data_IF_609627699949
#
_entry.id   IF_609627699949
#
_cell.length_a   1.000
_cell.length_b   1.000
_cell.length_c   1.000
_cell.angle_alpha   90.00
_cell.angle_beta   90.00
_cell.angle_gamma   90.00
#
_symmetry.space_group_name_H-M   'P 1'
#
loop_
_entity.id
_entity.type
_entity.pdbx_description
1 polymer ?
#
# COMPACT_ATOMS: atom_id res chain seq x y z
N UNK A 1 -2.91 -42.78 61.94
CA UNK A 1 -3.84 -42.96 60.80
C UNK A 1 -4.14 -41.38 60.08
N UNK A 2 -3.16 -41.57 59.10
CA UNK A 2 -3.81 -40.16 58.17
C UNK A 2 -4.13 -41.05 56.95
N UNK A 3 -5.28 -40.79 56.46
CA UNK A 3 -5.54 -41.07 54.71
C UNK A 3 -4.80 -39.95 54.00
N UNK A 4 -4.54 -40.53 53.43
CA UNK A 4 -3.88 -39.55 52.14
C UNK A 4 -4.96 -40.13 50.64
N UNK A 5 -5.92 -39.46 50.95
CA UNK A 5 -7.01 -39.18 49.66
C UNK A 5 -6.60 -38.30 48.43
N UNK A 6 -6.29 -39.00 47.68
CA UNK A 6 -5.53 -38.56 46.32
C UNK A 6 -6.85 -38.43 45.50
N UNK A 7 -7.19 -36.98 45.13
CA UNK A 7 -8.01 -36.90 44.25
C UNK A 7 -7.42 -36.54 42.86
N UNK A 8 -7.83 -37.64 42.11
CA UNK A 8 -7.26 -37.57 40.82
C UNK A 8 -8.26 -36.66 40.31
N UNK A 9 -7.46 -35.84 39.56
CA UNK A 9 -7.94 -34.36 39.11
C UNK A 9 -8.23 -34.85 37.69
N UNK A 10 -9.15 -35.24 37.23
CA UNK A 10 -10.26 -35.47 36.09
C UNK A 10 -9.61 -34.57 34.62
N UNK A 11 -8.32 -34.67 34.49
CA UNK A 11 -7.54 -33.47 33.07
C UNK A 11 -8.53 -34.06 32.21
N UNK A 12 -9.82 -33.99 31.46
CA UNK A 12 -9.75 -33.78 30.49
C UNK A 12 -9.31 -33.24 29.27
N UNK A 13 -8.15 -34.31 28.89
CA UNK A 13 -7.71 -33.95 27.22
C UNK A 13 -8.21 -33.33 26.40
N UNK A 14 -7.93 -32.37 25.10
CA UNK A 14 -8.36 -31.99 24.14
C UNK A 14 -8.66 -33.21 23.49
N UNK A 15 -10.05 -33.31 22.11
CA UNK A 15 -10.13 -33.89 21.30
C UNK A 15 -9.27 -33.58 19.66
N UNK A 16 -9.00 -34.81 19.22
CA UNK A 16 -8.41 -34.58 17.84
C UNK A 16 -9.71 -33.92 17.05
N UNK A 17 -11.12 -33.85 17.36
CA UNK A 17 -11.71 -33.12 16.74
C UNK A 17 -12.05 -31.87 16.62
N UNK A 18 -12.40 -31.50 18.24
CA UNK A 18 -11.86 -29.97 18.98
C UNK A 18 -10.96 -29.43 18.31
N UNK A 19 -9.93 -29.54 17.99
CA UNK A 19 -8.72 -29.16 17.14
C UNK A 19 -8.92 -28.88 15.27
N UNK A 20 -9.44 -29.96 15.36
CA UNK A 20 -9.90 -30.17 13.70
C UNK A 20 -10.97 -28.50 13.71
N UNK A 21 -12.51 -28.83 13.94
CA UNK A 21 -13.43 -27.90 13.84
C UNK A 21 -12.67 -26.32 13.98
N UNK A 22 -11.71 -26.08 14.81
CA UNK A 22 -11.29 -24.78 15.23
C UNK A 22 -10.22 -24.69 13.92
N UNK A 23 -9.40 -25.00 13.45
CA UNK A 23 -8.52 -25.05 11.95
C UNK A 23 -9.60 -24.64 10.98
N UNK A 24 -10.69 -25.54 10.79
CA UNK A 24 -11.31 -25.50 9.96
C UNK A 24 -12.19 -24.15 9.82
N UNK A 25 -12.78 -23.57 10.94
CA UNK A 25 -13.36 -22.05 11.20
C UNK A 25 -12.61 -20.92 10.67
N UNK A 26 -11.43 -21.27 10.90
CA UNK A 26 -10.00 -20.55 10.99
C UNK A 26 -9.54 -20.08 9.51
N UNK A 27 -10.01 -21.40 8.65
CA UNK A 27 -9.33 -21.90 7.55
C UNK A 27 -10.17 -21.12 6.75
N UNK A 28 -11.63 -20.58 6.81
CA UNK A 28 -12.94 -20.20 5.99
C UNK A 28 -12.57 -18.66 6.49
N UNK A 29 -12.72 -18.39 7.58
CA UNK A 29 -12.11 -16.77 7.71
C UNK A 29 -10.63 -16.11 6.83
N UNK A 30 -9.74 -16.86 6.69
CA UNK A 30 -8.48 -16.74 6.24
C UNK A 30 -8.57 -16.55 4.64
N UNK A 31 -9.55 -17.49 4.10
CA UNK A 31 -10.14 -17.52 3.12
C UNK A 31 -10.54 -16.41 2.13
N UNK A 32 -11.37 -16.16 3.16
CA UNK A 32 -12.56 -14.67 2.78
C UNK A 32 -11.49 -13.33 3.09
N UNK A 33 -11.15 -12.96 4.21
CA UNK A 33 -10.06 -12.25 4.14
C UNK A 33 -8.93 -11.52 3.72
N UNK A 34 -8.01 -12.78 3.65
CA UNK A 34 -6.57 -12.52 2.24
C UNK A 34 -6.74 -11.63 1.28
N UNK A 35 -8.00 -11.96 0.38
CA UNK A 35 -8.06 -11.59 -0.85
C UNK A 35 -8.81 -10.00 -0.85
N UNK A 36 -9.39 -9.51 0.23
CA UNK A 36 -9.73 -8.58 0.77
C UNK A 36 -8.75 -7.32 1.17
N UNK A 37 -8.06 -8.12 1.46
CA UNK A 37 -6.62 -7.37 1.89
C UNK A 37 -5.88 -6.80 1.07
N UNK A 38 -5.39 -7.90 0.23
CA UNK A 38 -5.07 -7.65 -0.89
C UNK A 38 -5.37 -6.77 -1.96
N UNK A 39 -7.09 -6.76 -2.42
CA UNK A 39 -7.30 -5.52 -3.10
C UNK A 39 -7.57 -4.32 -2.19
N UNK A 40 -7.53 -4.22 -1.04
CA UNK A 40 -7.28 -2.63 -0.34
C UNK A 40 -6.32 -2.40 -0.20
N UNK A 41 -5.04 -3.29 -0.48
CA UNK A 41 -3.95 -2.68 -0.46
C UNK A 41 -3.41 -2.37 -1.56
N UNK A 42 -3.81 -2.87 -2.68
CA UNK A 42 -3.65 -2.49 -4.60
C UNK A 42 -4.48 -0.84 -4.45
N UNK A 43 -5.22 -1.14 -3.79
CA UNK A 43 -6.29 0.24 -4.17
C UNK A 43 -5.56 1.78 -3.20
N UNK A 44 -5.40 0.92 -2.28
CA UNK A 44 -4.15 2.25 -1.09
C UNK A 44 -3.01 2.42 -2.11
N UNK A 45 -2.08 1.39 -2.59
CA UNK A 45 -1.15 2.05 -3.72
C UNK A 45 -1.80 3.00 -4.68
N UNK A 46 -2.47 2.69 -5.57
CA UNK A 46 -2.88 3.36 -6.68
C UNK A 46 -3.54 4.72 -6.33
N UNK A 47 -4.09 4.73 -5.13
CA UNK A 47 -4.52 6.31 -4.56
C UNK A 47 -3.38 7.13 -4.17
N UNK A 48 -2.07 6.10 -3.43
CA UNK A 48 -1.55 7.07 -2.99
C UNK A 48 -0.18 7.88 -4.06
N UNK A 49 -0.58 6.70 -5.72
CA UNK A 49 0.29 6.99 -6.36
C UNK A 49 -0.52 8.47 -7.02
N UNK A 50 -1.93 8.39 -6.97
CA UNK A 50 -2.11 9.31 -7.60
C UNK A 50 -2.27 10.60 -7.06
N UNK A 51 -2.15 10.74 -5.60
CA UNK A 51 -1.66 11.55 -4.70
C UNK A 51 -0.12 12.50 -5.51
N UNK A 52 0.15 11.41 -5.32
CA UNK A 52 2.22 11.76 -5.81
C UNK A 52 2.25 12.55 -6.98
N UNK A 53 1.59 12.00 -7.86
CA UNK A 53 1.11 12.17 -9.43
C UNK A 53 0.93 13.82 -9.59
N UNK A 54 -0.60 14.30 -8.46
CA UNK A 54 -0.92 15.15 -8.65
C UNK A 54 -0.03 16.21 -7.92
N UNK A 55 0.95 15.61 -7.02
CA UNK A 55 1.85 17.08 -6.46
C UNK A 55 2.95 17.13 -7.11
N UNK A 56 3.47 16.14 -8.29
CA UNK A 56 4.18 16.39 -8.67
C UNK A 56 3.97 17.03 -10.18
N UNK A 57 2.62 17.24 -10.95
CA UNK A 57 2.06 18.14 -12.07
C UNK A 57 1.95 19.23 -11.41
N UNK A 58 1.40 19.40 -9.91
CA UNK A 58 1.11 21.10 -9.33
C UNK A 58 2.74 21.46 -9.07
N UNK A 59 3.85 20.72 -8.59
CA UNK A 59 5.06 21.77 -9.23
C UNK A 59 5.42 21.68 -10.01
N UNK A 60 5.14 20.73 -11.52
CA UNK A 60 5.89 21.34 -12.86
C UNK A 60 5.15 22.66 -13.12
N UNK A 61 3.70 22.90 -12.85
CA UNK A 61 2.94 23.59 -12.82
C UNK A 61 3.65 25.13 -12.65
N UNK A 62 4.13 25.00 -11.12
CA UNK A 62 4.59 25.87 -10.39
C UNK A 62 5.94 26.90 -11.35
N UNK A 63 7.04 25.81 -11.51
CA UNK A 63 7.90 25.60 -12.74
C UNK A 63 7.65 26.48 -14.21
N UNK A 64 6.61 25.78 -14.47
CA UNK A 64 6.45 26.44 -15.80
C UNK A 64 5.57 28.36 -15.68
N UNK A 65 5.02 28.75 -14.46
CA UNK A 65 4.67 29.77 -13.91
C UNK A 65 6.27 30.85 -14.02
N UNK A 66 7.18 30.30 -13.07
CA UNK A 66 8.33 31.19 -13.06
C UNK A 66 8.97 30.98 -14.53
N UNK A 67 9.47 29.96 -14.66
CA UNK A 67 10.46 30.01 -16.28
C UNK A 67 9.69 29.68 -17.71
N UNK A 68 8.64 29.56 -17.64
CA UNK A 68 7.66 29.88 -19.11
C UNK A 68 7.62 28.10 -19.69
N UNK A 69 8.59 27.24 -19.45
CA UNK A 69 8.39 26.27 -19.98
C UNK A 69 8.40 24.72 -18.87
N UNK A 70 7.98 24.11 -19.18
CA UNK A 70 7.87 22.61 -18.66
C UNK A 70 8.98 21.94 -17.97
N UNK A 71 8.89 21.40 -16.53
CA UNK A 71 10.39 20.77 -16.33
C UNK A 71 10.66 19.67 -17.64
N UNK A 72 11.62 19.12 -17.64
CA UNK A 72 12.49 17.55 -18.37
C UNK A 72 11.91 16.86 -17.96
N UNK A 73 12.09 16.40 -16.15
CA UNK A 73 12.34 15.23 -15.45
C UNK A 73 11.78 16.08 -13.80
N UNK A 74 11.04 14.85 -13.46
CA UNK A 74 11.04 15.14 -12.10
C UNK A 74 11.82 15.58 -10.86
N UNK A 75 13.17 14.91 -11.46
CA UNK A 75 14.54 15.04 -10.87
C UNK A 75 15.22 16.70 -11.06
N UNK A 76 14.68 17.07 -12.34
CA UNK A 76 14.28 18.71 -12.48
C UNK A 76 14.34 19.49 -11.27
N UNK A 77 12.84 19.19 -10.53
CA UNK A 77 12.04 19.58 -9.74
C UNK A 77 12.63 19.79 -8.28
N UNK A 78 13.46 18.49 -8.35
CA UNK A 78 13.90 18.26 -7.03
C UNK A 78 15.50 19.25 -7.13
N UNK A 79 16.12 18.99 -8.08
CA UNK A 79 17.59 19.97 -7.96
C UNK A 79 16.85 21.50 -8.26
N UNK A 80 15.63 21.72 -8.81
CA UNK A 80 15.33 23.83 -8.41
C UNK A 80 14.94 23.89 -7.24
N UNK A 81 14.39 22.84 -6.56
CA UNK A 81 14.12 22.98 -4.90
C UNK A 81 12.28 22.97 -4.67
N UNK A 82 11.77 22.74 -6.03
CA UNK A 82 10.46 22.52 -6.44
C UNK A 82 9.34 21.56 -5.60
N UNK A 83 10.49 20.28 -5.14
CA UNK A 83 10.38 19.47 -4.14
C UNK A 83 11.41 19.13 -3.21
N UNK A 84 11.20 18.84 -2.18
CA UNK A 84 11.68 18.74 -0.62
C UNK A 84 12.20 17.06 -0.97
N UNK A 85 11.79 15.82 -0.99
CA UNK A 85 12.06 14.72 -1.69
C UNK A 85 11.69 14.18 -2.84
N UNK A 86 12.10 13.61 -3.61
CA UNK A 86 11.59 12.19 -4.42
C UNK A 86 10.39 11.86 -4.17
N UNK A 87 9.70 11.84 -4.32
CA UNK A 87 8.39 10.80 -3.85
C UNK A 87 8.37 9.60 -4.54
N UNK A 88 8.25 8.66 -4.10
CA UNK A 88 8.55 7.19 -4.63
C UNK A 88 7.08 6.52 -4.95
N UNK A 89 7.22 5.85 -5.69
CA UNK A 89 5.40 4.97 -5.73
C UNK A 89 5.90 3.67 -4.86
N UNK A 90 4.60 3.76 -3.78
CA UNK A 90 4.35 2.54 -3.04
C UNK A 90 4.48 1.09 -3.94
N UNK A 91 4.37 1.22 -5.38
CA UNK A 91 4.06 -0.27 -6.35
C UNK A 91 5.93 -0.14 -7.16
N UNK A 92 6.88 0.64 -6.33
CA UNK A 92 8.47 0.88 -7.08
C UNK A 92 8.20 1.36 -8.58
N UNK A 93 7.27 1.82 -9.19
CA UNK A 93 6.97 2.82 -10.36
C UNK A 93 7.99 3.86 -10.27
N UNK A 94 8.52 4.71 -11.51
CA UNK A 94 8.97 5.51 -11.90
C UNK A 94 8.23 6.52 -12.20
N UNK A 95 8.12 7.91 -11.76
CA UNK A 95 7.49 9.16 -12.27
C UNK A 95 7.89 9.88 -13.59
N UNK A 96 7.18 10.29 -14.51
CA UNK A 96 7.83 10.70 -16.06
C UNK A 96 6.92 11.50 -16.52
N UNK A 97 7.45 12.77 -17.04
CA UNK A 97 6.83 14.00 -16.92
C UNK A 97 6.35 13.85 -18.76
N UNK A 98 5.24 13.96 -18.68
CA UNK A 98 4.72 14.12 -20.95
C UNK A 98 4.74 15.49 -21.18
N UNK A 99 4.82 15.64 -22.26
CA UNK A 99 4.12 16.92 -23.03
C UNK A 99 2.83 16.64 -23.27
N UNK A 100 2.07 16.49 -22.55
CA UNK A 100 0.74 16.63 -22.38
C UNK A 100 0.20 17.85 -22.45
N UNK A 101 -1.47 18.05 -23.44
CA UNK A 101 -1.98 19.61 -23.30
C UNK A 101 -2.59 19.29 -22.01
N UNK A 102 -3.47 18.40 -21.23
CA UNK A 102 -3.86 18.36 -20.19
C UNK A 102 -2.96 18.03 -18.89
N UNK A 103 -3.56 19.46 -17.79
CA UNK A 103 -2.69 19.36 -16.84
C UNK A 103 -2.34 18.09 -15.70
N UNK A 104 -3.28 17.47 -15.62
CA UNK A 104 -3.60 16.47 -14.84
C UNK A 104 -3.17 14.88 -15.48
N UNK A 105 -2.84 14.87 -16.76
CA UNK A 105 -1.83 14.22 -17.70
C UNK A 105 -0.62 14.41 -17.69
N UNK A 106 0.14 15.34 -17.02
CA UNK A 106 1.28 15.37 -17.07
C UNK A 106 2.66 14.35 -16.51
N UNK A 107 1.75 13.54 -15.86
CA UNK A 107 2.59 13.18 -14.49
C UNK A 107 1.97 11.41 -15.04
N UNK A 108 3.14 10.29 -15.64
CA UNK A 108 3.04 9.05 -15.55
C UNK A 108 3.74 8.15 -14.85
N UNK A 109 2.80 7.27 -13.79
CA UNK A 109 4.00 6.06 -13.25
C UNK A 109 4.16 5.01 -13.81
N UNK A 110 5.10 4.69 -14.27
CA UNK A 110 5.30 2.98 -15.02
C UNK A 110 4.24 1.93 -14.90
N UNK A 111 3.58 1.77 -13.51
CA UNK A 111 2.63 0.55 -12.83
C UNK A 111 1.37 1.46 -12.80
N UNK A 112 0.69 2.33 -12.41
CA UNK A 112 0.14 2.62 -12.64
C UNK A 112 -0.55 3.46 -13.56
N UNK A 113 0.44 4.02 -14.86
CA UNK A 113 -0.28 4.90 -15.52
C UNK A 113 -0.52 6.62 -15.44
N UNK A 114 -1.16 6.82 -16.08
CA UNK A 114 -2.03 8.68 -16.20
C UNK A 114 -2.70 8.77 -14.36
#
# INVERSE_FOLDING_TARGET
MAEYKKELDNQRGFTLIEMLVVLFVIGVIIAIALPNLKAAGESAQERACAANRKLIGSQADNYFLELGSYPSSVQQLKRRGYLRTLPECPAKGNYTIQKSASVEKRVKCSIHGD
#
